data_IF_008863395493
#
_entry.id   IF_008863395493
#
_cell.length_a   1.000
_cell.length_b   1.000
_cell.length_c   1.000
_cell.angle_alpha   90.00
_cell.angle_beta   90.00
_cell.angle_gamma   90.00
#
_symmetry.space_group_name_H-M   'P 1'
#
loop_
_entity.id
_entity.type
_entity.pdbx_description
1 polymer ?
#
# COMPACT_ATOMS: atom_id res chain seq x y z
N UNK A 1 79.47 -1.33 7.46
CA UNK A 1 78.75 -0.90 6.91
C UNK A 1 77.56 -1.76 6.84
N UNK A 2 76.33 -1.23 7.76
CA UNK A 2 75.42 -2.21 7.88
C UNK A 2 73.78 -1.92 6.78
N UNK A 3 74.43 -3.00 6.08
CA UNK A 3 72.82 -3.06 5.42
C UNK A 3 71.75 -4.21 5.60
N UNK A 4 69.98 -3.32 6.16
CA UNK A 4 69.49 -3.97 6.62
C UNK A 4 68.36 -4.06 5.63
N UNK A 5 67.85 -5.35 5.27
CA UNK A 5 66.75 -6.14 4.26
C UNK A 5 65.06 -6.47 5.10
N UNK A 6 64.59 -5.42 4.43
CA UNK A 6 62.98 -5.53 4.93
C UNK A 6 62.55 -7.10 4.92
N UNK A 7 61.84 -7.29 5.88
CA UNK A 7 61.16 -8.35 6.44
C UNK A 7 59.31 -7.84 5.76
N UNK A 8 59.23 -8.71 4.75
CA UNK A 8 57.75 -8.08 4.36
C UNK A 8 56.29 -9.09 4.71
N UNK A 9 55.72 -8.18 5.83
CA UNK A 9 54.92 -8.55 6.74
C UNK A 9 53.81 -8.41 5.52
N UNK A 10 53.48 -9.88 4.94
CA UNK A 10 51.87 -9.69 4.41
C UNK A 10 51.11 -10.30 5.08
N UNK A 11 50.34 -8.86 5.56
CA UNK A 11 48.50 -9.03 6.59
C UNK A 11 47.45 -9.40 5.43
N UNK A 12 47.19 -10.90 5.75
CA UNK A 12 45.94 -11.36 5.04
C UNK A 12 45.07 -10.83 5.88
N UNK A 13 44.10 -9.76 5.44
CA UNK A 13 43.24 -9.31 5.67
C UNK A 13 41.73 -10.20 5.59
N UNK A 14 41.18 -11.16 6.25
CA UNK A 14 40.21 -12.32 6.57
C UNK A 14 38.93 -10.17 6.46
N UNK A 15 38.63 -10.97 4.99
CA UNK A 15 37.10 -9.79 4.90
C UNK A 15 36.00 -11.24 5.69
N UNK A 16 35.24 -10.53 6.45
CA UNK A 16 34.10 -11.42 6.88
C UNK A 16 33.34 -10.50 6.38
N UNK A 17 32.45 -11.17 5.68
CA UNK A 17 31.40 -10.54 4.90
C UNK A 17 30.10 -10.63 5.95
N UNK A 18 29.93 -9.79 6.31
CA UNK A 18 28.57 -9.34 7.53
C UNK A 18 27.18 -9.79 6.17
N UNK A 19 26.92 -11.26 6.27
CA UNK A 19 25.05 -11.11 5.14
C UNK A 19 24.70 -10.47 6.70
N UNK A 20 23.78 -9.16 6.24
CA UNK A 20 23.07 -8.43 6.84
C UNK A 20 21.65 -9.25 5.98
N UNK A 21 21.07 -10.18 6.89
CA UNK A 21 20.03 -10.68 6.70
C UNK A 21 19.21 -9.39 6.60
N UNK A 22 18.91 -8.95 5.34
CA UNK A 22 17.83 -7.81 5.80
C UNK A 22 15.98 -8.50 6.65
N UNK A 23 15.75 -7.57 7.35
CA UNK A 23 14.50 -8.30 7.60
C UNK A 23 13.57 -8.40 7.19
N UNK A 24 12.54 -9.35 6.46
CA UNK A 24 11.84 -9.52 5.65
C UNK A 24 10.47 -8.55 6.53
N UNK A 25 10.39 -7.24 5.42
CA UNK A 25 9.16 -6.72 5.88
C UNK A 25 7.94 -7.99 6.21
N UNK A 26 7.06 -7.17 6.83
CA UNK A 26 5.82 -8.34 7.31
C UNK A 26 5.01 -7.77 6.32
N UNK A 27 4.05 -9.32 5.82
CA UNK A 27 3.60 -8.92 4.73
C UNK A 27 2.05 -7.65 4.82
N UNK A 28 1.76 -6.84 3.82
CA UNK A 28 0.88 -6.16 3.63
C UNK A 28 -0.65 -6.45 3.89
N UNK A 29 -1.23 -6.22 4.40
CA UNK A 29 -2.53 -6.37 5.31
C UNK A 29 -3.68 -5.19 5.06
N UNK A 30 -5.16 -5.26 4.99
CA UNK A 30 -6.18 -4.23 5.48
C UNK A 30 -6.04 -3.83 7.31
N UNK A 31 -6.47 -2.43 7.56
CA UNK A 31 -6.35 -2.24 8.71
C UNK A 31 -7.38 -1.21 9.08
N UNK A 32 -8.07 -1.20 9.22
CA UNK A 32 -9.56 -0.05 10.04
C UNK A 32 -8.95 0.88 10.89
N UNK A 33 -9.36 2.01 10.91
CA UNK A 33 -9.20 2.89 11.81
C UNK A 33 -10.16 3.91 12.49
N UNK A 34 -10.58 4.71 13.34
CA UNK A 34 -11.99 5.49 13.38
C UNK A 34 -11.05 6.69 14.24
N UNK A 35 -11.35 8.19 13.30
CA UNK A 35 -11.07 9.38 13.57
C UNK A 35 -11.87 10.39 14.16
N UNK A 36 -13.31 10.41 15.16
CA UNK A 36 -14.25 10.83 15.14
C UNK A 36 -14.92 10.00 14.16
N UNK A 37 -15.86 10.77 13.07
CA UNK A 37 -17.10 10.39 12.25
C UNK A 37 -16.42 9.62 10.86
N UNK A 38 -14.74 10.22 10.73
CA UNK A 38 -14.46 9.84 9.78
C UNK A 38 -13.42 7.89 9.88
N UNK A 39 -13.75 7.07 8.87
CA UNK A 39 -13.28 5.85 9.20
C UNK A 39 -12.59 5.73 8.07
N UNK A 40 -11.60 5.02 8.42
CA UNK A 40 -10.03 4.95 7.33
C UNK A 40 -9.32 3.40 7.23
N UNK A 41 -9.45 2.84 5.68
CA UNK A 41 -9.56 1.60 5.63
C UNK A 41 -8.11 1.54 4.72
N UNK A 42 -6.73 1.24 5.19
CA UNK A 42 -5.04 1.43 4.18
C UNK A 42 -5.25 -0.36 4.08
N UNK A 43 -4.83 -0.04 3.31
CA UNK A 43 -3.62 -1.16 2.73
C UNK A 43 -2.29 -1.25 2.62
N UNK A 44 -1.37 -1.83 3.54
CA UNK A 44 0.39 -1.55 4.24
C UNK A 44 0.38 -2.47 4.77
N UNK A 45 1.93 -2.46 5.07
CA UNK A 45 2.83 -3.22 5.87
C UNK A 45 2.31 -2.79 7.19
N UNK A 46 2.09 -3.37 8.15
CA UNK A 46 1.61 -3.11 9.30
C UNK A 46 2.60 -2.69 10.69
N UNK A 47 2.37 -1.52 11.18
CA UNK A 47 3.41 -0.58 11.56
C UNK A 47 4.30 0.20 10.85
N UNK A 48 3.75 0.36 9.20
CA UNK A 48 4.42 1.41 8.54
C UNK A 48 3.65 2.46 8.05
N UNK A 49 4.60 3.50 7.79
CA UNK A 49 3.63 4.34 6.88
C UNK A 49 3.34 4.53 5.28
N UNK A 50 3.84 3.36 4.99
CA UNK A 50 4.17 2.93 3.62
C UNK A 50 2.30 2.45 3.51
N UNK A 51 1.66 3.54 2.09
CA UNK A 51 0.12 3.14 2.15
C UNK A 51 0.10 2.83 0.98
N UNK A 52 -0.35 1.75 0.54
CA UNK A 52 -0.04 1.23 -1.18
C UNK A 52 -1.87 1.80 -1.67
N UNK A 53 -2.98 1.56 -0.85
CA UNK A 53 -4.09 1.73 -1.17
C UNK A 53 -5.15 2.55 0.37
N UNK A 54 -5.36 3.74 0.22
CA UNK A 54 -6.51 3.78 1.54
C UNK A 54 -7.68 4.63 1.00
N UNK A 55 -8.66 3.93 1.84
CA UNK A 55 -10.16 4.32 1.75
C UNK A 55 -10.48 5.04 2.84
N UNK A 56 -11.36 6.04 2.77
CA UNK A 56 -11.90 6.82 3.55
C UNK A 56 -13.37 7.32 3.09
N UNK A 57 -13.91 7.43 4.09
CA UNK A 57 -15.47 8.01 4.44
C UNK A 57 -15.69 8.46 5.82
N UNK A 58 -16.94 10.11 5.61
CA UNK A 58 -17.32 9.64 6.81
C UNK A 58 -19.01 9.02 6.98
N UNK A 59 -19.10 8.91 8.23
CA UNK A 59 -20.23 8.24 8.90
C UNK A 59 -21.62 8.53 8.31
N UNK A 60 -22.41 7.56 7.10
CA UNK A 60 -23.15 7.50 6.19
C UNK A 60 -23.28 8.41 5.48
N UNK A 61 -22.11 8.69 4.55
CA UNK A 61 -22.09 9.81 3.65
C UNK A 61 -22.16 9.12 2.04
N UNK A 62 -21.87 8.03 2.10
CA UNK A 62 -22.13 7.17 0.82
C UNK A 62 -21.11 7.31 -0.32
N UNK A 63 -19.62 8.53 0.07
CA UNK A 63 -18.88 8.66 -0.30
C UNK A 63 -17.36 8.60 -0.32
N UNK A 64 -16.85 7.43 -0.78
CA UNK A 64 -15.41 7.04 -0.04
C UNK A 64 -14.48 8.09 -1.05
N UNK A 65 -13.55 8.50 -0.28
CA UNK A 65 -11.97 8.70 -0.99
C UNK A 65 -11.35 7.99 -1.33
N UNK A 66 -10.50 8.22 -2.07
CA UNK A 66 -9.67 6.60 -2.55
C UNK A 66 -7.93 7.39 -2.42
N UNK A 67 -7.37 7.40 -2.00
CA UNK A 67 -5.89 7.41 -1.91
C UNK A 67 -5.24 6.40 -2.54
N UNK A 68 -4.22 6.21 -3.76
CA UNK A 68 -3.33 4.91 -3.73
C UNK A 68 -2.02 5.58 -4.26
N UNK A 69 -0.84 5.02 -4.08
CA UNK A 69 0.38 4.89 -4.62
C UNK A 69 0.27 5.01 -6.19
N UNK A 70 0.44 5.54 -7.16
CA UNK A 70 0.87 5.50 -8.35
C UNK A 70 1.94 5.24 -8.94
N UNK A 71 2.65 4.42 -9.40
CA UNK A 71 3.66 4.24 -10.18
C UNK A 71 3.66 4.42 -11.05
N UNK A 72 2.85 4.98 -12.37
CA UNK A 72 1.95 5.56 -13.11
C UNK A 72 2.33 7.10 -13.47
N UNK A 73 1.82 7.67 -12.85
CA UNK A 73 2.02 9.27 -12.33
C UNK A 73 0.46 9.54 -13.49
N UNK A 74 -0.61 8.81 -13.47
CA UNK A 74 -1.78 8.90 -14.16
C UNK A 74 -2.81 9.57 -13.54
N UNK A 75 -3.80 10.44 -14.13
CA UNK A 75 -4.85 10.91 -12.98
C UNK A 75 -6.18 10.07 -13.36
N UNK A 76 -5.42 8.85 -13.41
CA UNK A 76 -6.71 8.01 -13.48
C UNK A 76 -6.10 5.93 -13.14
N UNK A 77 -7.02 5.15 -12.35
CA UNK A 77 -7.01 4.09 -12.15
C UNK A 77 -8.56 2.98 -12.46
N UNK A 78 -7.79 1.84 -11.90
CA UNK A 78 -9.27 0.97 -12.06
C UNK A 78 -9.54 0.16 -10.89
N UNK A 79 -10.29 0.37 -10.19
CA UNK A 79 -10.46 -0.67 -8.91
C UNK A 79 -11.26 -1.92 -9.68
N UNK A 80 -10.51 -2.87 -9.25
CA UNK A 80 -11.50 -4.39 -9.37
C UNK A 80 -11.73 -5.38 -8.55
N UNK A 81 -12.33 -5.91 -8.26
CA UNK A 81 -12.99 -6.94 -7.81
C UNK A 81 -13.78 -7.88 -8.17
N UNK A 82 -13.15 -9.31 -8.57
CA UNK A 82 -13.86 -10.61 -9.65
C UNK A 82 -13.99 -9.65 -10.82
N UNK A 83 -15.39 -10.07 -11.47
CA UNK A 83 -15.75 -9.36 -12.56
C UNK A 83 -16.31 -8.21 -12.35
N UNK A 84 -16.41 -7.48 -11.26
CA UNK A 84 -16.74 -6.21 -11.24
C UNK A 84 -15.66 -5.51 -11.22
N UNK A 85 -15.71 -3.87 -12.06
CA UNK A 85 -14.65 -3.37 -12.18
C UNK A 85 -14.92 -1.13 -12.02
N UNK A 86 -14.27 -0.59 -11.25
CA UNK A 86 -14.59 1.04 -11.41
C UNK A 86 -13.22 1.37 -12.09
N UNK A 87 -13.38 2.05 -13.35
CA UNK A 87 -12.77 2.98 -13.33
C UNK A 87 -12.96 5.09 -12.50
N UNK A 88 -11.53 5.24 -12.53
CA UNK A 88 -11.88 6.42 -11.70
C UNK A 88 -11.00 7.38 -12.17
N UNK A 89 -11.46 8.49 -12.51
CA UNK A 89 -10.83 9.75 -12.80
C UNK A 89 -10.58 10.57 -11.43
N UNK A 90 -9.54 11.36 -11.44
CA UNK A 90 -8.72 11.80 -10.29
C UNK A 90 -7.67 12.95 -10.39
N UNK A 91 -6.97 12.87 -9.69
CA UNK A 91 -5.62 13.96 -9.35
C UNK A 91 -4.53 13.26 -9.38
N UNK A 92 -3.35 13.31 -9.84
CA UNK A 92 -2.16 13.16 -9.51
C UNK A 92 -1.30 14.37 -8.45
N UNK A 93 -0.56 14.03 -7.41
CA UNK A 93 0.61 14.86 -6.74
C UNK A 93 1.82 14.19 -6.47
N UNK A 94 2.64 14.94 -5.70
CA UNK A 94 4.25 14.27 -5.84
C UNK A 94 3.46 13.94 -4.24
N UNK A 95 3.89 12.52 -3.45
CA UNK A 95 3.92 12.17 -2.23
C UNK A 95 5.02 12.21 -1.77
N UNK A 96 4.87 12.96 -0.53
CA UNK A 96 6.16 13.58 0.17
C UNK A 96 6.80 12.58 1.08
N UNK A 97 5.43 11.43 1.38
CA UNK A 97 5.82 10.21 3.05
C UNK A 97 6.53 9.19 1.51
N UNK A 98 6.20 8.90 0.78
CA UNK A 98 6.73 7.42 -0.16
C UNK A 98 7.84 8.57 -1.31
N UNK A 99 7.92 9.11 -1.41
CA UNK A 99 8.48 9.95 -2.79
C UNK A 99 8.42 10.14 -3.76
N UNK A 100 7.21 9.29 -3.49
CA UNK A 100 6.50 8.79 -5.53
C UNK A 100 5.41 9.73 -5.72
N UNK A 101 4.45 9.15 -6.76
CA UNK A 101 3.24 9.81 -6.94
C UNK A 101 1.68 9.25 -6.42
N UNK A 102 1.05 10.26 -5.40
CA UNK A 102 -0.02 9.64 -5.32
C UNK A 102 -1.05 10.33 -5.85
N UNK A 103 -1.85 8.88 -6.26
CA UNK A 103 -3.61 9.78 -6.90
C UNK A 103 -4.26 10.01 -5.62
N UNK A 104 -5.12 10.66 -6.28
CA UNK A 104 -6.61 10.82 -4.92
C UNK A 104 -7.56 11.04 -5.86
N UNK A 105 -9.31 10.27 -5.35
CA UNK A 105 -10.25 10.87 -6.10
C UNK A 105 -11.52 10.84 -5.07
N UNK A 106 -12.58 10.63 -5.43
CA UNK A 106 -13.95 10.53 -4.77
C UNK A 106 -15.00 9.54 -5.37
N UNK A 107 -15.10 8.59 -4.70
CA UNK A 107 -15.84 7.53 -5.60
C UNK A 107 -17.28 7.49 -4.42
N UNK A 108 -18.08 6.62 -5.25
CA UNK A 108 -19.35 6.02 -3.91
C UNK A 108 -19.00 4.65 -4.00
N UNK A 109 -19.25 4.61 -2.41
CA UNK A 109 -19.17 3.33 -1.69
C UNK A 109 -19.89 1.95 -2.39
N UNK A 110 -20.77 2.57 -3.12
CA UNK A 110 -21.76 1.68 -4.07
C UNK A 110 -21.16 1.58 -5.73
N UNK A 111 -19.76 2.42 -5.79
CA UNK A 111 -19.55 1.43 -6.90
C UNK A 111 -19.21 0.14 -6.98
N UNK A 112 -19.07 -0.34 -8.08
CA UNK A 112 -19.54 -1.92 -8.66
C UNK A 112 -18.33 -3.08 -7.92
N UNK A 113 -16.83 -2.12 -8.12
CA UNK A 113 -16.06 -2.87 -7.56
C UNK A 113 -15.57 -2.51 -5.79
N UNK A 114 -16.50 -1.99 -5.39
CA UNK A 114 -16.30 -1.40 -4.19
C UNK A 114 -17.42 -2.52 -3.09
N UNK A 115 -18.37 -2.42 -3.51
CA UNK A 115 -19.70 -3.22 -3.29
C UNK A 115 -19.34 -4.51 -3.29
N UNK A 116 -18.55 -5.41 -4.11
CA UNK A 116 -18.03 -6.38 -4.50
C UNK A 116 -16.91 -7.17 -3.43
N UNK A 117 -15.77 -5.53 -3.38
CA UNK A 117 -14.86 -5.99 -2.12
C UNK A 117 -15.44 -6.07 -0.91
N UNK A 118 -16.37 -5.34 -0.50
CA UNK A 118 -17.48 -5.33 0.59
C UNK A 118 -17.74 -6.75 0.83
N UNK A 119 -18.27 -7.55 -0.01
CA UNK A 119 -18.52 -8.63 -0.13
C UNK A 119 -17.27 -9.95 0.11
N UNK A 120 -16.29 -9.77 -0.65
CA UNK A 120 -15.33 -11.13 -0.79
C UNK A 120 -14.17 -10.62 -0.43
N UNK A 121 -13.61 -9.16 0.09
CA UNK A 121 -12.49 -9.29 0.97
C UNK A 121 -11.44 -9.22 -0.29
N UNK A 122 -11.73 -9.28 -1.57
CA UNK A 122 -10.50 -9.01 -3.08
C UNK A 122 -11.01 -7.69 -3.30
N UNK A 123 -9.74 -7.09 -3.48
CA UNK A 123 -9.47 -5.46 -4.29
C UNK A 123 -8.16 -5.92 -5.44
N UNK A 124 -8.65 -5.15 -6.10
CA UNK A 124 -6.44 -4.80 -6.83
C UNK A 124 -6.91 -3.45 -7.66
N UNK A 125 -5.67 -2.91 -7.97
CA UNK A 125 -5.34 -1.62 -8.42
C UNK A 125 -5.33 -1.89 -9.24
N UNK A 126 -5.35 -1.28 -10.52
CA UNK A 126 -4.82 -0.93 -12.10
C UNK A 126 -4.52 0.08 -12.46
N UNK A 127 -3.24 0.68 -12.28
CA UNK A 127 -3.29 2.08 -12.92
C UNK A 127 -2.41 2.65 -14.53
N UNK A 128 -1.27 1.09 -14.60
CA UNK A 128 -1.13 0.49 -16.17
C UNK A 128 -1.63 -0.21 -16.73
N UNK A 129 -0.79 -1.62 -16.89
CA UNK A 129 -1.23 -2.83 -17.06
C UNK A 129 -0.78 -4.17 -16.43
N UNK A 130 -0.39 -3.56 -15.18
CA UNK A 130 -0.61 -4.48 -13.87
C UNK A 130 -1.60 -4.65 -12.66
N UNK A 131 -2.48 -5.38 -12.51
CA UNK A 131 -2.93 -5.80 -11.55
C UNK A 131 -2.41 -5.66 -10.18
N UNK A 132 -2.42 -4.49 -9.10
CA UNK A 132 -1.91 -5.27 -7.59
C UNK A 132 -2.98 -6.01 -6.52
N UNK A 133 -2.90 -6.85 -6.41
CA UNK A 133 -3.93 -7.55 -5.93
C UNK A 133 -3.77 -7.11 -3.88
N UNK A 134 -4.98 -6.77 -3.45
CA UNK A 134 -4.62 -6.17 -1.98
C UNK A 134 -5.22 -7.38 -0.95
N UNK A 135 -5.41 -8.38 -0.88
CA UNK A 135 -6.23 -9.77 -0.21
C UNK A 135 -6.71 -9.30 1.02
N UNK A 136 -7.40 -9.62 1.36
CA UNK A 136 -8.02 -9.73 3.13
C UNK A 136 -8.30 -10.76 3.04
N UNK A 137 -7.35 -11.04 4.58
CA UNK A 137 -7.32 -12.13 5.57
C UNK A 137 -8.46 -12.36 5.79
N UNK A 138 -9.16 -13.53 6.66
CA UNK A 138 -10.11 -14.30 7.38
C UNK A 138 -10.44 -12.56 8.22
N UNK A 139 -9.13 -12.15 8.87
CA UNK A 139 -9.51 -10.82 10.05
C UNK A 139 -9.74 -9.52 9.21
N UNK A 140 -9.44 -9.41 8.08
CA UNK A 140 -9.09 -8.23 7.49
C UNK A 140 -10.60 -8.15 6.82
N UNK A 141 -11.26 -9.04 6.28
CA UNK A 141 -12.77 -9.03 5.83
C UNK A 141 -13.64 -8.58 6.88
N UNK A 142 -13.53 -8.61 8.04
CA UNK A 142 -14.43 -8.36 9.24
C UNK A 142 -14.26 -6.72 9.04
N UNK A 143 -13.06 -6.22 8.98
CA UNK A 143 -12.75 -4.66 8.85
C UNK A 143 -13.19 -4.21 7.79
N UNK A 144 -13.14 -4.85 6.83
CA UNK A 144 -13.34 -4.04 5.36
C UNK A 144 -14.86 -4.03 5.18
N UNK A 145 -15.68 -5.24 5.98
CA UNK A 145 -17.24 -5.08 6.21
C UNK A 145 -17.65 -3.89 6.74
N UNK A 146 -17.11 -3.14 8.20
CA UNK A 146 -16.96 -2.50 9.27
C UNK A 146 -17.03 -1.08 8.53
N UNK A 147 -15.57 -1.47 7.73
CA UNK A 147 -15.77 0.18 6.94
C UNK A 147 -16.56 0.33 6.37
N UNK A 148 -17.26 -0.34 5.44
CA UNK A 148 -18.16 0.04 4.46
C UNK A 148 -19.36 0.05 5.09
N UNK A 149 -20.08 -0.56 6.43
CA UNK A 149 -21.10 -0.11 7.19
C UNK A 149 -21.28 0.79 7.82
N UNK A 150 -20.04 1.57 7.96
CA UNK A 150 -19.69 2.76 8.34
C UNK A 150 -19.91 3.80 7.81
N UNK A 151 -19.50 3.69 6.77
CA UNK A 151 -20.22 4.73 5.12
C UNK A 151 -21.48 4.90 4.82
N UNK A 152 -22.23 3.59 5.09
CA UNK A 152 -23.58 3.74 4.48
C UNK A 152 -24.80 3.91 5.34
#
# INVERSE_FOLDING_TARGET
MLKIFLVWVVFLTLAVAEASLGAREPPASWHLYFEDSLAKLAYGPPNSDNVGLMLTCEAHSGAVRVYSDSEAGRPSLVLASGRKSTRLQGVTYADPESGGTAFETETSSHAAALENFAKTGRLSVIDTEHARPMPASAADKREVRRFFAHCT
#
